data_IF_021765296655
#
_entry.id   IF_021765296655
#
_cell.length_a   1.000
_cell.length_b   1.000
_cell.length_c   1.000
_cell.angle_alpha   90.00
_cell.angle_beta   90.00
_cell.angle_gamma   90.00
#
_symmetry.space_group_name_H-M   'P 1'
#
loop_
_entity.id
_entity.type
_entity.pdbx_description
1 polymer ?
#
# COMPACT_ATOMS: atom_id res chain seq x y z
N UNK A 1 -2.06 10.51 -9.69
CA UNK A 1 -0.95 9.08 -9.91
C UNK A 1 -1.78 8.48 -10.36
N UNK A 2 -1.73 7.48 -11.40
CA UNK A 2 -2.23 6.38 -11.76
C UNK A 2 -3.63 6.45 -12.51
N UNK A 3 -4.54 8.26 -12.47
CA UNK A 3 -5.79 7.89 -13.33
C UNK A 3 -5.85 7.57 -14.37
N UNK A 4 -4.76 8.35 -15.51
CA UNK A 4 -5.05 8.38 -16.85
C UNK A 4 -4.76 6.94 -17.54
N UNK A 5 -3.88 6.16 -16.64
CA UNK A 5 -3.53 4.53 -17.03
C UNK A 5 -4.81 3.81 -16.72
N UNK A 6 -5.72 3.74 -15.44
CA UNK A 6 -6.99 3.33 -15.02
C UNK A 6 -7.94 3.48 -15.99
N UNK A 7 -8.13 4.87 -16.36
CA UNK A 7 -9.11 5.20 -17.69
C UNK A 7 -8.78 4.72 -19.10
N UNK A 8 -7.32 4.60 -19.26
CA UNK A 8 -6.77 3.62 -20.72
C UNK A 8 -7.34 2.21 -20.26
N UNK A 9 -6.84 1.96 -19.80
CA UNK A 9 -7.65 0.49 -18.90
C UNK A 9 -8.93 -0.13 -19.51
N UNK A 10 -9.46 1.27 -18.66
CA UNK A 10 -11.54 0.47 -19.06
C UNK A 10 -11.68 1.53 -19.89
N UNK A 11 -11.71 1.96 -20.73
CA UNK A 11 -12.36 2.78 -21.72
C UNK A 11 -12.52 2.19 -23.15
N UNK A 12 -12.14 1.14 -23.33
CA UNK A 12 -12.96 -0.32 -24.00
C UNK A 12 -14.05 -0.91 -23.69
N UNK A 13 -14.14 -1.44 -22.32
CA UNK A 13 -15.26 -1.39 -22.19
C UNK A 13 -16.57 -0.02 -21.65
N UNK A 14 -15.82 0.78 -21.07
CA UNK A 14 -16.90 2.38 -20.95
C UNK A 14 -17.35 2.70 -22.88
N UNK A 15 -17.15 2.14 -23.73
CA UNK A 15 -17.13 2.44 -24.94
C UNK A 15 -18.50 1.53 -25.08
N UNK A 16 -18.26 0.45 -24.86
CA UNK A 16 -19.16 -0.64 -25.00
C UNK A 16 -20.44 -0.44 -23.81
N UNK A 17 -20.48 0.04 -23.09
CA UNK A 17 -21.69 0.34 -22.20
C UNK A 17 -21.87 1.90 -22.46
N UNK A 18 -21.76 3.07 -22.54
CA UNK A 18 -22.42 4.15 -23.09
C UNK A 18 -22.10 4.62 -24.57
N UNK A 19 -21.56 3.50 -25.26
CA UNK A 19 -21.66 4.37 -26.28
C UNK A 19 -20.40 5.12 -26.81
N UNK A 20 -20.40 4.95 -28.67
CA UNK A 20 -19.05 6.32 -28.46
C UNK A 20 -19.61 7.35 -28.86
N UNK A 21 -18.99 8.63 -28.33
CA UNK A 21 -19.22 10.34 -28.87
C UNK A 21 -20.42 10.39 -27.50
N UNK A 22 -20.95 9.56 -26.79
CA UNK A 22 -21.96 10.16 -25.74
C UNK A 22 -21.58 10.79 -24.67
N UNK A 23 -22.62 11.76 -24.09
CA UNK A 23 -22.49 12.42 -22.94
C UNK A 23 -22.02 11.92 -21.52
N UNK A 24 -22.46 10.86 -21.43
CA UNK A 24 -22.33 9.68 -20.53
C UNK A 24 -21.24 9.15 -20.33
N UNK A 25 -20.84 9.14 -21.72
CA UNK A 25 -18.74 8.49 -21.66
C UNK A 25 -18.04 9.56 -21.56
N UNK A 26 -17.95 10.86 -21.97
CA UNK A 26 -17.55 12.02 -21.61
C UNK A 26 -17.68 11.88 -19.75
N UNK A 27 -18.86 12.35 -19.78
CA UNK A 27 -18.52 12.26 -18.26
C UNK A 27 -17.65 11.31 -17.13
N UNK A 28 -17.79 9.90 -17.47
CA UNK A 28 -17.91 9.04 -16.77
C UNK A 28 -16.20 9.06 -17.32
N UNK A 29 -15.62 9.27 -18.64
CA UNK A 29 -14.28 9.32 -18.51
C UNK A 29 -13.47 10.22 -17.77
N UNK A 30 -14.08 11.25 -17.41
CA UNK A 30 -13.67 12.63 -16.00
C UNK A 30 -14.09 12.22 -14.73
N UNK A 31 -15.01 11.34 -14.58
CA UNK A 31 -15.24 10.93 -13.52
C UNK A 31 -13.07 9.72 -13.24
N UNK A 32 -13.66 8.93 -14.08
CA UNK A 32 -11.79 7.50 -13.95
C UNK A 32 -10.89 8.23 -14.11
N UNK A 33 -10.80 9.65 -14.69
CA UNK A 33 -9.44 10.34 -14.54
C UNK A 33 -9.03 10.99 -13.05
N UNK A 34 -10.24 10.68 -12.47
CA UNK A 34 -9.74 11.50 -11.46
C UNK A 34 -8.38 10.44 -10.26
N UNK A 35 -8.12 11.47 -9.57
CA UNK A 35 -7.21 10.86 -8.37
C UNK A 35 -7.24 9.23 -8.03
N UNK A 36 -6.41 8.23 -8.56
CA UNK A 36 -6.82 7.41 -8.07
C UNK A 36 -5.13 6.53 -8.38
N UNK A 37 -4.98 6.29 -6.66
CA UNK A 37 -3.54 5.62 -6.68
C UNK A 37 -3.69 4.62 -5.41
N UNK A 38 -3.34 3.55 -6.21
CA UNK A 38 -3.43 1.75 -5.18
C UNK A 38 -2.29 0.88 -5.67
N UNK A 39 -1.87 0.28 -5.55
CA UNK A 39 -0.93 -0.69 -5.32
C UNK A 39 -1.27 -1.87 -6.68
N UNK A 40 -0.48 -1.66 -7.71
CA UNK A 40 -0.60 -2.31 -8.86
C UNK A 40 -0.95 -3.49 -9.48
N UNK A 41 -0.67 -4.23 -7.90
CA UNK A 41 -0.95 -5.53 -7.70
C UNK A 41 -2.71 -5.65 -7.42
N UNK A 42 -2.90 -4.98 -6.93
CA UNK A 42 -4.32 -5.25 -6.40
C UNK A 42 -5.73 -4.03 -7.05
N UNK A 43 -4.97 -3.04 -8.21
CA UNK A 43 -5.65 -2.52 -8.84
C UNK A 43 -6.77 -3.17 -9.69
N UNK A 44 -6.37 -4.42 -9.95
CA UNK A 44 -7.24 -5.46 -10.82
C UNK A 44 -8.47 -5.70 -10.04
N UNK A 45 -8.37 -5.61 -8.59
CA UNK A 45 -10.06 -6.04 -8.04
C UNK A 45 -10.58 -4.55 -8.25
N UNK A 46 -9.75 -3.60 -7.96
CA UNK A 46 -10.72 -1.97 -7.73
C UNK A 46 -11.58 -2.07 -9.80
N UNK A 47 -10.82 -2.33 -10.11
CA UNK A 47 -11.07 -2.09 -11.68
C UNK A 47 -12.35 -3.17 -11.88
N UNK A 48 -12.15 -4.40 -11.83
CA UNK A 48 -13.38 -5.58 -12.10
C UNK A 48 -14.21 -5.20 -11.13
N UNK A 49 -14.54 -4.67 -10.27
CA UNK A 49 -15.70 -4.60 -9.21
C UNK A 49 -16.19 -2.86 -9.98
N UNK A 50 -15.72 -2.21 -10.54
CA UNK A 50 -15.69 -1.05 -11.26
C UNK A 50 -16.83 -1.43 -12.38
N UNK A 51 -15.92 -2.09 -13.43
CA UNK A 51 -16.53 -2.48 -14.86
C UNK A 51 -18.00 -3.54 -14.47
N UNK A 52 -18.45 -4.42 -13.60
CA UNK A 52 -18.97 -4.86 -12.92
C UNK A 52 -20.12 -4.17 -12.86
N UNK A 53 -20.14 -2.92 -12.13
CA UNK A 53 -21.07 -1.89 -11.45
C UNK A 53 -21.15 -1.32 -12.53
N UNK A 54 -20.84 -0.67 -13.74
CA UNK A 54 -21.11 0.34 -14.34
C UNK A 54 -21.80 -0.45 -15.48
N UNK A 55 -21.45 -1.90 -15.99
CA UNK A 55 -22.46 -2.82 -16.76
C UNK A 55 -23.76 -2.72 -16.35
N UNK A 56 -23.86 -3.07 -15.27
CA UNK A 56 -25.41 -3.32 -14.19
C UNK A 56 -26.03 -2.09 -14.40
N UNK A 57 -25.32 -1.06 -13.42
CA UNK A 57 -26.23 0.70 -12.99
C UNK A 57 -26.12 1.29 -13.99
N UNK A 58 -25.15 1.23 -15.04
CA UNK A 58 -25.18 1.99 -16.18
C UNK A 58 -24.49 3.45 -15.87
N UNK A 59 -24.81 5.00 -16.27
CA UNK A 59 -24.48 6.20 -15.75
C UNK A 59 -25.20 6.12 -13.94
N UNK A 60 -25.89 5.52 -13.44
CA UNK A 60 -26.37 5.30 -11.73
C UNK A 60 -25.14 4.78 -11.15
N UNK A 61 -24.11 4.00 -11.61
CA UNK A 61 -23.40 3.84 -10.82
C UNK A 61 -22.07 4.52 -10.26
N UNK A 62 -22.13 5.86 -11.23
CA UNK A 62 -21.20 6.73 -11.31
C UNK A 62 -20.94 7.32 -9.45
N UNK A 63 -22.02 7.49 -8.83
CA UNK A 63 -21.35 7.91 -7.32
C UNK A 63 -20.73 6.69 -6.80
N UNK A 64 -21.33 5.43 -6.70
CA UNK A 64 -20.71 4.06 -6.31
C UNK A 64 -19.67 3.58 -6.38
N UNK A 65 -19.21 3.91 -7.77
CA UNK A 65 -17.63 3.82 -8.59
C UNK A 65 -16.96 4.46 -7.67
N UNK A 66 -17.03 5.74 -8.00
CA UNK A 66 -16.29 7.11 -7.52
C UNK A 66 -16.18 6.59 -5.37
N UNK A 67 -16.96 6.13 -4.47
CA UNK A 67 -16.83 5.73 -3.49
C UNK A 67 -16.01 4.79 -3.30
N UNK A 68 -15.85 3.70 -3.86
CA UNK A 68 -15.64 2.29 -3.90
C UNK A 68 -14.02 2.62 -4.51
N UNK A 69 -13.88 3.54 -5.26
CA UNK A 69 -12.55 3.83 -5.87
C UNK A 69 -11.69 4.34 -5.05
N UNK A 70 -12.20 5.53 -4.25
CA UNK A 70 -12.01 6.37 -2.99
C UNK A 70 -11.56 5.27 -1.61
N UNK A 71 -12.47 4.51 -1.55
CA UNK A 71 -12.80 3.50 -0.21
C UNK A 71 -11.78 2.99 -0.50
N UNK A 72 -10.93 2.13 -1.82
CA UNK A 72 -10.37 0.53 -1.46
C UNK A 72 -9.31 1.38 -2.28
N UNK A 73 -8.89 2.65 -2.65
CA UNK A 73 -7.38 2.40 -3.16
C UNK A 73 -6.45 2.77 -2.00
N UNK A 74 -6.46 3.50 -0.97
CA UNK A 74 -5.40 3.43 0.23
C UNK A 74 -5.32 2.45 0.57
N UNK A 75 -6.95 1.85 1.26
CA UNK A 75 -6.22 -0.01 1.53
C UNK A 75 -5.24 -0.96 1.03
N UNK A 76 -6.04 -0.73 -0.36
CA UNK A 76 -5.23 -1.68 -1.18
C UNK A 76 -3.90 -1.55 -1.61
N UNK A 77 -2.94 0.20 -1.78
CA UNK A 77 -1.76 0.31 -1.79
C UNK A 77 -1.24 0.09 -0.75
N UNK A 78 -1.86 0.29 0.55
CA UNK A 78 -1.10 -0.06 1.90
C UNK A 78 -0.66 -1.78 1.92
N UNK A 79 -1.70 -2.68 1.44
CA UNK A 79 -1.30 -4.33 1.39
C UNK A 79 -0.85 -4.68 0.47
N UNK A 80 -0.98 -4.62 -0.64
CA UNK A 80 -0.32 -4.73 -1.96
C UNK A 80 0.80 -4.29 -2.10
N UNK A 81 1.36 -2.71 -1.70
CA UNK A 81 2.99 -2.61 -1.54
C UNK A 81 3.67 -3.30 -0.35
N UNK A 82 2.85 -3.50 0.64
CA UNK A 82 3.47 -4.39 1.79
C UNK A 82 3.64 -5.91 1.31
N UNK A 83 3.24 -6.37 1.18
CA UNK A 83 3.02 -7.47 0.26
C UNK A 83 4.35 -7.75 -0.79
N UNK A 84 3.59 -7.19 -1.97
CA UNK A 84 4.69 -7.82 -3.30
C UNK A 84 5.21 -6.32 -3.31
N UNK A 85 5.60 -5.53 -2.67
CA UNK A 85 6.22 -4.14 -2.95
C UNK A 85 7.44 -4.31 -2.34
N UNK A 86 7.37 -5.10 -0.66
CA UNK A 86 8.56 -5.00 -0.32
C UNK A 86 8.73 -6.70 0.32
N UNK A 87 7.88 -7.61 1.06
CA UNK A 87 7.73 -8.66 1.70
C UNK A 87 8.69 -9.65 0.37
N UNK A 88 7.37 -9.86 -0.55
CA UNK A 88 8.16 -11.18 -1.82
C UNK A 88 9.09 -10.34 -2.03
N UNK A 89 10.06 -8.93 -2.57
CA UNK A 89 11.38 -8.86 -3.06
C UNK A 89 12.31 -8.89 -2.15
N UNK A 90 12.10 -9.02 -0.88
CA UNK A 90 12.89 -9.16 0.48
C UNK A 90 13.44 -10.48 0.62
N UNK A 91 12.45 -11.49 0.41
CA UNK A 91 12.46 -13.12 0.41
C UNK A 91 13.41 -13.46 -0.95
N UNK A 92 13.03 -13.20 -1.48
CA UNK A 92 12.98 -13.61 -3.08
C UNK A 92 14.72 -13.47 -3.59
N UNK A 93 15.27 -11.68 -3.06
CA UNK A 93 16.26 -11.45 -2.94
C UNK A 93 17.03 -11.37 -1.68
N UNK A 94 16.76 -12.01 -0.92
CA UNK A 94 17.85 -12.59 -0.40
C UNK A 94 18.16 -14.24 -0.79
N UNK A 95 17.19 -14.76 -0.62
CA UNK A 95 17.73 -16.15 -1.66
C UNK A 95 18.33 -15.73 -2.72
N UNK A 96 18.21 -15.12 -3.66
CA UNK A 96 18.92 -14.56 -5.13
C UNK A 96 20.08 -14.38 -4.72
N UNK A 97 20.40 -12.90 -3.91
CA UNK A 97 21.79 -12.81 -3.27
C UNK A 97 22.34 -14.04 -2.79
N UNK A 98 21.97 -14.73 -1.43
CA UNK A 98 22.76 -15.58 -1.57
C UNK A 98 23.18 -16.72 -2.25
N UNK A 99 22.39 -17.60 -2.57
CA UNK A 99 23.13 -18.26 -3.87
C UNK A 99 23.72 -17.82 -4.83
N UNK A 100 23.81 -16.50 -5.05
CA UNK A 100 24.82 -15.87 -6.07
C UNK A 100 25.99 -15.77 -5.56
N UNK A 101 26.31 -15.35 -4.38
CA UNK A 101 27.29 -15.86 -3.34
C UNK A 101 28.23 -16.85 -3.79
N UNK A 102 27.32 -18.26 -3.91
CA UNK A 102 28.07 -19.44 -4.20
C UNK A 102 28.11 -19.53 -5.48
N UNK A 103 28.12 -18.51 -6.44
CA UNK A 103 27.96 -19.10 -8.01
C UNK A 103 27.03 -19.47 -8.69
N UNK A 104 25.65 -19.68 -7.67
CA UNK A 104 24.65 -20.28 -8.52
C UNK A 104 23.32 -19.71 -8.51
N UNK A 105 23.46 -19.76 -10.28
CA UNK A 105 22.18 -18.66 -10.42
C UNK A 105 20.67 -19.04 -10.19
N UNK A 106 20.79 -20.30 -10.19
CA UNK A 106 19.48 -20.60 -9.47
C UNK A 106 17.98 -19.64 -8.23
N UNK A 107 18.84 -19.01 -7.67
CA UNK A 107 18.12 -18.14 -6.85
C UNK A 107 17.70 -16.85 -8.00
N UNK A 108 18.21 -16.46 -8.81
CA UNK A 108 17.58 -15.64 -9.86
C UNK A 108 16.42 -16.32 -10.71
N UNK A 109 16.60 -17.57 -11.37
CA UNK A 109 15.71 -17.93 -12.12
C UNK A 109 14.29 -18.19 -10.47
N UNK A 110 14.41 -18.64 -9.17
CA UNK A 110 13.26 -18.36 -8.56
C UNK A 110 12.41 -17.12 -8.25
N UNK A 111 13.18 -16.75 -8.37
CA UNK A 111 12.70 -14.80 -8.29
C UNK A 111 12.12 -14.82 -9.58
N UNK A 112 12.79 -14.96 -10.69
CA UNK A 112 11.34 -14.93 -11.98
C UNK A 112 10.46 -15.67 -11.87
N UNK A 113 10.35 -16.62 -11.70
CA UNK A 113 9.12 -18.08 -11.71
C UNK A 113 8.10 -17.60 -10.99
N UNK A 114 9.19 -16.59 -9.35
CA UNK A 114 8.02 -16.00 -8.77
C UNK A 114 7.28 -14.59 -9.13
N UNK A 115 7.87 -14.08 -9.72
CA UNK A 115 7.03 -12.61 -10.53
C UNK A 115 5.98 -13.00 -12.00
N UNK A 116 6.64 -14.01 -12.69
CA UNK A 116 5.46 -14.63 -13.58
C UNK A 116 4.07 -15.27 -12.28
N UNK A 117 4.63 -16.01 -11.40
CA UNK A 117 3.19 -16.13 -10.80
C UNK A 117 2.58 -14.76 -10.30
N UNK A 118 3.29 -13.74 -9.73
CA UNK A 118 2.59 -12.72 -9.47
C UNK A 118 1.58 -12.07 -10.35
N UNK A 119 2.25 -12.28 -11.82
CA UNK A 119 1.49 -11.38 -13.03
C UNK A 119 0.19 -12.58 -13.51
N UNK A 120 0.33 -13.67 -13.26
CA UNK A 120 -1.01 -14.81 -13.40
C UNK A 120 -1.95 -14.71 -12.43
N UNK A 121 -1.51 -14.55 -10.80
CA UNK A 121 -2.22 -14.06 -10.25
C UNK A 121 -2.70 -12.62 -10.48
N UNK A 122 -2.52 -11.44 -10.77
CA UNK A 122 -3.01 -10.46 -11.30
C UNK A 122 -4.24 -10.38 -12.55
N UNK A 123 -3.76 -11.42 -13.39
CA UNK A 123 -4.53 -11.80 -14.74
C UNK A 123 -6.01 -12.55 -13.89
N UNK A 124 -5.87 -13.46 -13.17
CA UNK A 124 -6.80 -14.56 -12.67
C UNK A 124 -7.82 -13.24 -11.62
N UNK A 125 -6.88 -12.49 -10.78
CA UNK A 125 -7.73 -11.39 -9.87
C UNK A 125 -8.65 -10.97 -10.31
N UNK A 126 -8.33 -10.25 -11.61
CA UNK A 126 -9.64 -9.46 -12.68
C UNK A 126 -10.82 -10.01 -12.60
N UNK A 127 -10.79 -11.29 -13.29
CA UNK A 127 -11.97 -12.33 -13.50
C UNK A 127 -12.55 -12.63 -12.28
N UNK A 128 -12.35 -13.05 -11.43
CA UNK A 128 -12.88 -12.97 -9.66
C UNK A 128 -13.65 -11.55 -9.47
N UNK A 129 -12.69 -10.77 -9.59
CA UNK A 129 -13.32 -9.13 -8.89
C UNK A 129 -14.50 -8.96 -9.76
N UNK A 130 -14.26 -8.93 -11.03
CA UNK A 130 -15.67 -9.10 -11.90
C UNK A 130 -16.65 -9.88 -11.60
N UNK A 131 -16.45 -11.49 -11.36
CA UNK A 131 -17.72 -11.97 -11.24
C UNK A 131 -17.93 -11.91 -9.58
N UNK A 132 -17.36 -11.82 -8.56
CA UNK A 132 -17.64 -11.28 -7.36
C UNK A 132 -18.24 -9.52 -7.57
N UNK A 133 -17.96 -8.74 -8.27
CA UNK A 133 -18.73 -7.62 -8.66
C UNK A 133 -19.78 -7.33 -8.88
N UNK A 134 -20.45 -8.52 -9.95
CA UNK A 134 -21.65 -8.58 -10.43
C UNK A 134 -22.92 -9.22 -9.34
N UNK A 135 -22.25 -9.97 -8.60
CA UNK A 135 -22.69 -10.64 -7.52
C UNK A 135 -23.02 -9.05 -5.68
N UNK A 136 -21.85 -8.57 -5.84
CA UNK A 136 -22.13 -7.53 -4.93
C UNK A 136 -23.25 -6.31 -5.56
N UNK A 137 -23.41 -5.70 -6.56
CA UNK A 137 -24.17 -5.17 -7.43
C UNK A 137 -25.69 -5.76 -7.27
N UNK A 138 -25.67 -7.30 -7.81
CA UNK A 138 -27.33 -7.53 -7.58
C UNK A 138 -27.62 -7.95 -6.95
N UNK A 139 -26.73 -8.41 -5.63
CA UNK A 139 -27.42 -9.16 -4.34
C UNK A 139 -27.02 -8.89 -2.79
N UNK A 140 -25.74 -7.63 -3.00
CA UNK A 140 -25.31 -6.96 -1.94
C UNK A 140 -25.06 -6.10 -1.48
N UNK A 141 -25.66 -4.85 -2.41
CA UNK A 141 -25.26 -3.40 -2.57
C UNK A 141 -25.06 -2.70 -1.19
N UNK A 142 -26.23 -3.64 -0.04
CA UNK A 142 -25.33 -3.52 1.34
C UNK A 142 -24.38 -3.47 2.12
N UNK A 143 -23.35 -4.40 1.38
CA UNK A 143 -22.34 -5.01 2.10
C UNK A 143 -20.72 -4.18 0.98
N UNK A 144 -21.21 -3.39 -0.11
CA UNK A 144 -20.03 -2.32 -0.05
C UNK A 144 -19.46 -1.46 0.78
N UNK A 145 -20.65 -1.06 1.72
CA UNK A 145 -19.77 -0.58 2.82
C UNK A 145 -19.00 -1.06 3.59
N UNK A 146 -19.54 -2.80 3.81
CA UNK A 146 -19.07 -3.59 4.73
C UNK A 146 -17.49 -3.91 3.89
N UNK A 147 -17.50 -4.11 3.19
CA UNK A 147 -16.14 -4.29 2.06
C UNK A 147 -14.98 -3.36 1.96
N UNK A 148 -15.60 -1.71 1.74
CA UNK A 148 -14.92 -0.54 2.15
C UNK A 148 -14.18 -0.37 3.23
N UNK A 149 -15.16 -1.35 4.74
CA UNK A 149 -14.75 -1.41 6.02
C UNK A 149 -13.89 -2.25 6.32
N UNK A 150 -13.85 -3.29 6.15
CA UNK A 150 -13.34 -4.61 5.91
C UNK A 150 -11.67 -4.07 5.15
N UNK A 151 -11.60 -3.63 4.34
CA UNK A 151 -10.24 -3.26 3.62
C UNK A 151 -9.82 -2.27 4.59
N UNK A 152 -10.09 -1.01 5.22
CA UNK A 152 -10.38 -0.14 5.34
C UNK A 152 -9.13 -0.19 6.85
N UNK A 153 -10.14 -1.61 7.51
CA UNK A 153 -9.55 -1.80 9.15
C UNK A 153 -8.20 -2.68 8.67
N UNK A 154 -8.07 -3.44 7.59
CA UNK A 154 -7.19 -3.84 6.76
C UNK A 154 -6.17 -3.43 6.48
N UNK A 155 -6.25 -2.43 5.68
CA UNK A 155 -4.87 -1.44 5.72
C UNK A 155 -4.57 -0.71 6.72
N UNK A 156 -5.48 -0.31 7.79
CA UNK A 156 -4.64 0.87 9.21
C UNK A 156 -3.81 -0.32 9.71
N UNK A 157 -4.23 -1.73 10.06
CA UNK A 157 -3.72 -2.79 10.60
C UNK A 157 -2.46 -2.76 9.60
N UNK A 158 -2.21 -3.59 8.81
CA UNK A 158 -1.00 -3.06 7.72
C UNK A 158 0.12 -2.37 7.77
N UNK A 159 -0.58 -0.92 7.67
CA UNK A 159 0.42 -0.05 8.34
C UNK A 159 0.63 0.27 9.60
N UNK A 160 0.44 -0.09 10.67
CA UNK A 160 1.00 -0.28 12.31
C UNK A 160 1.81 -1.47 11.87
N UNK A 161 1.95 -2.54 11.30
CA UNK A 161 2.54 -3.78 11.40
C UNK A 161 3.74 -3.38 10.60
N UNK A 162 3.72 -2.57 8.90
CA UNK A 162 4.93 -2.23 8.69
C UNK A 162 5.87 -1.38 9.48
N UNK A 163 5.04 -0.22 10.32
CA UNK A 163 5.84 0.84 11.64
C UNK A 163 6.19 -0.43 12.26
N UNK A 164 5.99 -1.29 12.95
CA UNK A 164 6.66 -1.66 14.06
C UNK A 164 7.78 -2.88 13.41
N UNK A 165 7.65 -3.01 11.89
CA UNK A 165 8.91 -3.95 11.71
C UNK A 165 10.10 -3.72 10.51
N UNK A 166 9.05 -2.49 9.72
CA UNK A 166 10.56 -1.98 8.99
C UNK A 166 11.15 -0.88 9.48
N UNK A 167 11.04 -0.29 10.70
CA UNK A 167 11.42 0.53 11.69
C UNK A 167 12.56 0.48 12.27
N UNK A 168 13.90 -0.03 12.53
CA UNK A 168 14.68 -0.58 12.91
C UNK A 168 15.75 0.57 13.68
N UNK A 169 15.12 1.49 14.93
CA UNK A 169 15.99 2.82 15.53
C UNK A 169 15.59 2.08 17.12
N UNK A 170 16.78 2.10 17.11
CA UNK A 170 16.98 1.71 19.01
C UNK A 170 18.20 3.04 19.38
N UNK A 171 17.63 2.87 20.75
CA UNK A 171 18.73 3.77 21.66
C UNK A 171 20.35 3.37 21.63
N UNK A 172 20.83 4.06 21.16
CA UNK A 172 22.27 4.00 21.77
C UNK A 172 22.73 4.65 23.18
N UNK A 173 21.98 5.06 23.69
CA UNK A 173 22.76 5.48 25.18
C UNK A 173 22.51 4.59 25.99
N UNK A 174 23.49 4.09 26.61
CA UNK A 174 23.98 3.09 27.83
C UNK A 174 24.35 3.52 29.12
N UNK A 175 23.79 4.09 29.72
CA UNK A 175 24.37 4.85 31.04
C UNK A 175 25.00 3.49 32.09
N UNK A 176 26.08 3.84 31.82
CA UNK A 176 26.89 2.95 33.51
C UNK A 176 26.82 3.55 34.32
N UNK A 177 25.78 2.37 35.09
CA UNK A 177 25.93 3.24 36.64
C UNK A 177 26.50 1.69 37.88
N UNK A 178 28.07 2.49 37.80
CA UNK A 178 28.67 1.36 38.54
C UNK A 178 29.09 0.34 37.62
N UNK A 179 29.36 -0.64 37.92
CA UNK A 179 29.38 -1.92 37.25
C UNK A 179 27.85 -2.66 36.23
N UNK A 180 26.55 -1.78 36.48
CA UNK A 180 25.50 -2.37 36.01
C UNK A 180 25.44 -1.47 34.57
N UNK A 181 25.39 -1.84 33.75
CA UNK A 181 24.73 -0.93 31.96
C UNK A 181 23.01 -1.39 32.13
N UNK A 182 22.65 0.12 32.12
CA UNK A 182 20.67 0.03 32.31
C UNK A 182 21.09 0.56 31.19
N UNK A 183 20.31 -0.38 30.27
CA UNK A 183 19.80 -0.42 28.88
C UNK A 183 18.52 0.24 29.15
N UNK A 184 18.47 1.59 28.56
CA UNK A 184 17.38 1.88 28.69
C UNK A 184 15.99 1.31 27.53
N UNK A 185 16.99 0.96 26.86
CA UNK A 185 15.76 0.19 25.37
C UNK A 185 14.86 -1.34 26.21
N UNK A 186 15.69 -2.04 27.05
CA UNK A 186 15.07 -3.05 27.87
C UNK A 186 13.75 -2.46 28.56
N UNK A 187 14.15 -1.73 29.26
CA UNK A 187 13.40 -1.17 29.97
C UNK A 187 12.16 -0.76 29.40
N UNK A 188 12.33 0.21 28.12
CA UNK A 188 11.30 0.66 27.17
C UNK A 188 10.79 -0.18 26.69
N UNK A 189 11.18 -1.63 25.90
CA UNK A 189 10.58 -2.30 25.43
C UNK A 189 10.12 -3.48 26.23
N UNK A 190 9.86 -3.18 27.59
CA UNK A 190 9.13 -4.06 28.53
C UNK A 190 8.01 -3.74 28.86
N UNK A 191 8.06 -2.31 28.67
CA UNK A 191 6.14 -1.30 28.73
C UNK A 191 5.60 -1.55 27.98
N UNK A 192 6.01 -1.36 26.54
CA UNK A 192 5.83 -1.38 24.78
C UNK A 192 6.91 -1.01 23.79
N UNK A 193 7.26 -2.61 23.12
CA UNK A 193 7.86 -2.74 22.37
C UNK A 193 7.57 -2.07 20.78
N UNK A 194 8.92 -1.85 21.19
CA UNK A 194 9.05 -0.54 19.36
C UNK A 194 8.67 0.98 19.58
N UNK A 195 8.09 1.54 21.14
CA UNK A 195 7.36 2.60 21.36
C UNK A 195 8.70 3.70 20.04
N UNK A 196 9.66 3.71 19.85
CA UNK A 196 10.40 4.38 19.66
C UNK A 196 10.19 5.07 18.12
N UNK A 197 10.09 4.00 17.51
CA UNK A 197 9.20 3.79 15.77
C UNK A 197 7.95 4.73 15.52
N UNK A 198 6.91 4.56 16.70
CA UNK A 198 6.30 4.62 17.00
C UNK A 198 6.28 5.98 17.60
N UNK A 199 6.86 6.69 18.62
CA UNK A 199 6.86 7.97 18.42
C UNK A 199 7.22 8.59 17.16
N UNK A 200 8.48 8.03 16.29
CA UNK A 200 8.98 8.77 15.34
C UNK A 200 8.05 8.76 14.40
N UNK A 201 7.13 7.73 13.76
CA UNK A 201 6.00 8.08 13.06
C UNK A 201 4.73 9.10 13.43
N UNK A 202 4.13 8.94 14.80
CA UNK A 202 3.46 10.23 15.48
C UNK A 202 4.00 11.33 14.88
N UNK A 203 5.43 11.43 15.30
CA UNK A 203 6.38 12.70 15.04
C UNK A 203 5.89 13.33 13.48
N UNK A 204 6.08 12.23 12.25
CA UNK A 204 6.17 12.66 10.93
C UNK A 204 4.98 12.80 10.70
N UNK A 205 3.46 12.11 11.16
CA UNK A 205 2.47 12.38 10.93
C UNK A 205 1.84 13.73 11.46
N UNK A 206 2.18 13.98 12.34
CA UNK A 206 1.70 15.61 13.19
C UNK A 206 2.62 16.72 12.31
N UNK A 207 3.96 16.20 11.66
CA UNK A 207 4.73 17.10 11.00
C UNK A 207 4.34 17.54 9.62
N UNK A 208 3.07 16.54 8.82
CA UNK A 208 2.38 16.28 7.64
C UNK A 208 0.85 16.99 7.96
N UNK A 209 0.78 16.89 8.86
CA UNK A 209 -0.87 17.93 9.15
C UNK A 209 -0.45 19.60 9.54
N UNK A 210 0.77 19.75 9.09
CA UNK A 210 0.96 21.30 8.98
C UNK A 210 0.75 21.78 7.31
N UNK A 211 0.32 22.93 7.25
CA UNK A 211 -0.09 23.67 6.32
C UNK A 211 0.88 23.77 5.27
N UNK A 212 1.87 23.71 5.33
CA UNK A 212 3.32 24.07 4.49
C UNK A 212 4.18 22.52 3.87
N UNK A 213 3.87 21.42 4.73
CA UNK A 213 4.04 20.31 4.87
C UNK A 213 4.36 19.54 3.65
N UNK A 214 5.13 18.99 3.11
CA UNK A 214 4.75 17.92 2.14
C UNK A 214 6.02 17.10 2.25
N UNK A 215 5.30 15.57 1.45
CA UNK A 215 5.88 14.10 1.95
C UNK A 215 7.42 15.06 1.50
N UNK A 216 8.19 15.46 0.03
CA UNK A 216 9.26 15.31 0.23
C UNK A 216 10.15 16.57 1.27
N UNK A 217 9.72 17.09 2.26
CA UNK A 217 10.07 18.03 3.25
C UNK A 217 10.36 17.12 4.21
N UNK A 218 9.35 16.75 4.38
CA UNK A 218 9.28 15.89 5.68
C UNK A 218 10.39 14.44 5.73
N UNK A 219 10.81 14.07 4.56
CA UNK A 219 11.70 13.29 4.36
C UNK A 219 13.23 13.71 4.38
N UNK A 220 13.44 14.78 4.00
CA UNK A 220 14.54 15.82 4.40
C UNK A 220 14.59 15.80 5.83
N UNK A 221 13.58 16.37 6.43
CA UNK A 221 14.06 17.01 7.96
C UNK A 221 14.13 15.46 8.38
N UNK A 222 13.43 13.78 8.40
CA UNK A 222 13.68 12.66 8.55
C UNK A 222 15.14 12.93 8.65
N UNK A 223 15.65 12.79 7.59
CA UNK A 223 17.01 12.62 7.25
C UNK A 223 17.97 13.48 8.43
N UNK A 224 17.97 14.65 8.56
CA UNK A 224 19.23 15.70 8.54
C UNK A 224 18.90 15.25 10.49
N UNK A 225 17.33 15.25 10.96
CA UNK A 225 17.19 15.04 12.33
C UNK A 225 18.07 13.28 12.87
N UNK A 226 18.32 12.33 11.67
CA UNK A 226 18.57 11.09 11.85
C UNK A 226 19.70 11.43 12.13
N UNK A 227 20.72 11.78 11.02
CA UNK A 227 21.77 12.34 10.93
C UNK A 227 22.43 12.82 12.16
N UNK A 228 21.98 14.04 12.75
CA UNK A 228 22.36 14.70 13.94
C UNK A 228 22.41 13.93 15.13
N UNK A 229 21.16 13.11 15.46
CA UNK A 229 20.70 12.31 16.50
C UNK A 229 21.58 10.88 16.40
N UNK A 230 22.32 10.50 15.53
CA UNK A 230 23.37 9.51 15.71
C UNK A 230 24.15 10.18 15.30
N UNK A 231 24.75 11.22 14.84
CA UNK A 231 26.27 11.89 15.77
C UNK A 231 26.46 12.27 16.77
N UNK A 232 25.26 12.47 17.36
CA UNK A 232 25.51 12.89 18.87
C UNK A 232 25.50 11.39 19.67
N UNK A 233 25.15 10.60 19.02
CA UNK A 233 25.38 8.95 20.22
C UNK A 233 23.79 8.78 20.60
N UNK A 234 22.95 9.22 19.95
CA UNK A 234 21.73 9.03 20.79
C UNK A 234 20.71 7.78 20.13
N UNK A 235 20.69 7.63 19.07
CA UNK A 235 20.44 6.94 18.15
C UNK A 235 21.26 5.50 17.09
N UNK A 236 21.27 4.48 16.93
CA UNK A 236 22.17 3.52 16.58
C UNK A 236 21.27 3.12 15.75
N UNK A 237 22.03 2.37 14.44
CA UNK A 237 21.20 1.37 13.30
C UNK A 237 22.20 -0.15 14.01
N UNK A 238 21.14 -0.80 14.55
CA UNK A 238 21.63 -2.10 14.58
C UNK A 238 20.20 -3.19 13.91
#
# INVERSE_FOLDING_TARGET
MQGSGYLFTILPQLRKIYGDDSPELQEMMKTHAQFFNTSNFFNTIITGIDIAMEEREQFAAKESVKGLKVGLMGPFAAVGDAIFGSLVPTIFGAIAANMAQDGNPFGALLWFVAMLAIIVFRWKQLKFAYKEGISLVTTMQHRLESLTNAATLLGVFMVGALVATMIRVKFAWEPKIGDLTVKIQDSADMILPRLLPLIIVFGVYWLLGRKNMNSTRAIFIVIIVSIVLSALGVITNI
#
